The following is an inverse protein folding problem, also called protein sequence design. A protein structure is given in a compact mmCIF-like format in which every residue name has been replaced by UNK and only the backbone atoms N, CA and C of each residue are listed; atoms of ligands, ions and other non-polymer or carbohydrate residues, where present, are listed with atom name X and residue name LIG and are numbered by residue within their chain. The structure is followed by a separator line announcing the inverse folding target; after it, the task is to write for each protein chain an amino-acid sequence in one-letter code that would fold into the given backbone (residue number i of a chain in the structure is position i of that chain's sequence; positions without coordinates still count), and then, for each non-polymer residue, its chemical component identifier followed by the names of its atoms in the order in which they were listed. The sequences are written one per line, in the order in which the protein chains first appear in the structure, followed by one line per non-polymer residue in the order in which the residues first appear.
data_IF_636711165937
#
_entry.id   IF_636711165937
#
_cell.length_a   1.000
_cell.length_b   1.000
_cell.length_c   1.000
_cell.angle_alpha   90.00
_cell.angle_beta   90.00
_cell.angle_gamma   90.00
#
_symmetry.space_group_name_H-M   'P 1'
#
loop_
_entity.id
_entity.type
_entity.pdbx_description
1 polymer ?
#
# COMPACT_ATOMS: atom_id res chain seq x y z
N UNK A 1 21.42 -11.36 -12.08
CA UNK A 1 20.26 -12.18 -11.55
C UNK A 1 19.17 -11.92 -13.24
N UNK A 2 17.97 -13.28 -13.12
CA UNK A 2 17.56 -13.19 -14.11
C UNK A 2 16.80 -12.15 -14.30
N UNK A 3 16.69 -11.63 -15.80
CA UNK A 3 14.92 -10.44 -15.30
C UNK A 3 13.78 -11.00 -15.31
N UNK A 4 13.39 -10.91 -14.09
CA UNK A 4 11.56 -11.74 -14.11
C UNK A 4 11.00 -11.32 -14.94
N UNK A 5 10.37 -11.95 -15.65
CA UNK A 5 9.30 -12.20 -16.43
C UNK A 5 7.74 -12.70 -15.83
N UNK A 6 6.48 -11.42 -16.16
CA UNK A 6 5.06 -12.26 -15.72
C UNK A 6 5.13 -13.63 -16.20
N UNK A 7 3.96 -14.29 -15.90
CA UNK A 7 3.33 -15.54 -16.53
C UNK A 7 3.25 -15.65 -17.69
N UNK A 8 2.83 -14.80 -18.56
CA UNK A 8 3.05 -15.26 -20.31
C UNK A 8 4.04 -15.11 -20.51
N UNK A 9 6.06 -14.74 -19.74
CA UNK A 9 7.00 -14.71 -20.36
C UNK A 9 7.29 -13.17 -21.10
N UNK A 10 6.53 -11.94 -20.73
CA UNK A 10 6.34 -10.99 -21.09
C UNK A 10 7.30 -10.27 -20.21
N UNK A 11 8.22 -9.24 -20.06
CA UNK A 11 9.05 -8.54 -19.13
C UNK A 11 7.90 -7.74 -18.01
N UNK A 12 7.99 -7.85 -16.97
CA UNK A 12 7.49 -6.45 -16.19
C UNK A 12 7.23 -5.64 -16.25
N UNK A 13 6.65 -4.63 -16.58
CA UNK A 13 6.43 -3.37 -16.70
C UNK A 13 6.57 -2.74 -14.88
N UNK A 14 7.33 -1.69 -14.97
CA UNK A 14 7.11 -1.05 -13.47
C UNK A 14 6.27 -0.14 -13.39
N UNK A 15 5.40 -0.03 -12.35
CA UNK A 15 4.56 0.58 -11.93
C UNK A 15 4.20 1.52 -10.66
N UNK A 16 3.93 2.34 -10.43
CA UNK A 16 3.34 3.42 -9.45
C UNK A 16 2.06 2.87 -9.06
N UNK A 17 2.25 2.03 -7.72
CA UNK A 17 0.89 1.48 -6.85
C UNK A 17 0.14 2.31 -5.77
N UNK A 18 -1.07 2.74 -5.53
CA UNK A 18 -1.67 3.39 -4.91
C UNK A 18 -2.11 2.28 -3.81
N UNK A 19 -1.45 2.18 -2.30
CA UNK A 19 -1.58 0.59 -1.69
C UNK A 19 -2.34 1.71 -0.16
N UNK A 20 -3.59 1.48 -0.48
CA UNK A 20 -4.92 1.93 0.94
C UNK A 20 -5.03 0.86 1.80
N UNK A 21 -4.80 1.29 2.95
CA UNK A 21 -4.71 -0.09 4.11
C UNK A 21 -2.95 -0.37 3.78
N UNK A 22 -2.32 0.48 3.77
CA UNK A 22 -1.08 0.12 3.17
C UNK A 22 -0.01 -0.38 4.68
N UNK A 23 -0.76 0.55 5.98
CA UNK A 23 -0.34 -0.02 7.53
C UNK A 23 -0.52 -1.25 8.15
N UNK A 24 -1.66 -1.52 7.10
CA UNK A 24 -2.57 -2.24 7.91
C UNK A 24 -1.42 -4.32 7.69
N UNK A 25 -2.25 -5.34 8.14
CA UNK A 25 -1.71 -6.98 8.14
C UNK A 25 -1.45 -7.01 6.58
N UNK A 26 -2.23 -6.37 6.04
CA UNK A 26 -1.95 -7.57 4.59
C UNK A 26 -0.84 -6.23 3.61
N UNK A 27 -1.27 -5.16 4.06
CA UNK A 27 -0.74 -4.56 3.77
C UNK A 27 0.87 -3.90 3.73
N UNK A 28 1.75 -4.22 5.06
CA UNK A 28 2.95 -4.01 5.85
C UNK A 28 3.70 -5.71 4.64
N UNK A 29 2.53 -6.34 4.84
CA UNK A 29 3.54 -7.62 3.83
C UNK A 29 3.56 -7.86 2.79
N UNK A 30 2.70 -7.12 2.09
CA UNK A 30 2.76 -6.44 0.58
C UNK A 30 3.48 -5.53 0.30
N UNK A 31 4.24 -4.18 1.30
CA UNK A 31 5.11 -3.64 1.09
C UNK A 31 6.41 -4.35 1.14
N UNK A 32 6.80 -4.89 1.95
CA UNK A 32 7.85 -5.84 2.24
C UNK A 32 8.54 -6.91 0.73
N UNK A 33 7.46 -7.38 0.44
CA UNK A 33 7.32 -8.02 -0.99
C UNK A 33 7.72 -7.02 -2.53
N UNK A 34 7.17 -6.10 -1.92
CA UNK A 34 6.91 -5.08 -3.27
C UNK A 34 8.56 -4.45 -3.43
N UNK A 35 9.03 -4.22 -2.41
CA UNK A 35 10.27 -3.47 -2.05
C UNK A 35 11.61 -4.41 -1.72
N UNK A 36 11.37 -5.82 -1.04
CA UNK A 36 12.64 -6.66 -1.72
C UNK A 36 12.24 -7.42 -2.93
N UNK A 37 11.41 -7.49 -3.65
CA UNK A 37 11.10 -8.40 -4.91
C UNK A 37 10.97 -7.70 -6.26
N UNK A 38 10.38 -6.52 -6.27
CA UNK A 38 10.25 -5.52 -7.51
C UNK A 38 10.94 -4.25 -7.59
N UNK A 39 10.17 -4.15 -9.39
CA UNK A 39 11.01 -2.72 -9.11
C UNK A 39 9.61 -1.23 -8.91
N UNK A 40 8.47 -1.96 -8.44
CA UNK A 40 7.62 -1.32 -8.41
C UNK A 40 7.74 -0.17 -7.62
N UNK A 41 6.69 1.10 -7.58
CA UNK A 41 6.98 2.03 -6.55
C UNK A 41 5.67 2.01 -5.61
N UNK A 42 5.45 2.18 -4.50
CA UNK A 42 4.70 2.19 -3.41
C UNK A 42 4.18 3.70 -2.80
N UNK A 43 2.65 4.01 -3.06
CA UNK A 43 2.26 4.93 -2.52
C UNK A 43 1.19 4.41 -1.40
N UNK A 44 1.95 4.86 -0.09
CA UNK A 44 1.33 3.81 0.95
C UNK A 44 0.38 4.79 1.97
N UNK A 45 -0.86 4.60 1.80
CA UNK A 45 -2.00 5.53 2.20
C UNK A 45 -2.52 4.62 3.40
N UNK A 46 -2.26 5.17 4.71
CA UNK A 46 -2.94 5.10 6.09
C UNK A 46 -2.53 5.74 6.87
N UNK A 47 -4.08 5.29 7.78
CA UNK A 47 -3.98 6.79 9.40
C UNK A 47 -2.73 6.37 10.08
N UNK A 48 -2.25 5.10 10.27
CA UNK A 48 -1.01 4.60 11.02
C UNK A 48 0.18 4.17 10.14
N UNK A 49 1.65 4.36 10.48
CA UNK A 49 2.01 3.42 9.74
C UNK A 49 2.94 2.56 10.48
N UNK A 50 2.91 2.34 11.45
CA UNK A 50 3.62 1.30 13.03
C UNK A 50 4.36 0.21 11.93
N UNK A 51 2.85 -0.70 11.49
CA UNK A 51 3.72 -2.14 10.77
C UNK A 51 4.32 -1.68 9.38
N UNK A 52 4.96 -0.74 9.01
CA UNK A 52 5.54 -0.36 7.87
C UNK A 52 6.83 0.83 7.97
N UNK A 53 7.02 0.64 9.39
CA UNK A 53 7.81 2.29 9.61
C UNK A 53 9.04 1.85 9.20
N UNK A 54 10.01 0.27 9.27
CA UNK A 54 10.78 0.05 9.01
C UNK A 54 11.40 -0.27 7.64
N UNK A 55 10.29 0.22 6.78
CA UNK A 55 10.52 0.33 5.56
C UNK A 55 10.80 1.79 4.83
N UNK A 56 9.97 2.41 5.53
CA UNK A 56 10.34 4.05 5.28
C UNK A 56 11.99 4.72 6.10
N UNK A 57 12.39 4.12 7.13
CA UNK A 57 13.32 4.36 7.90
C UNK A 57 14.34 3.43 8.32
N UNK A 58 15.97 3.49 8.17
CA UNK A 58 16.22 5.37 7.68
C UNK A 58 15.90 4.96 6.01
N UNK A 59 16.46 6.89 5.67
CA UNK A 59 16.28 7.32 4.03
C UNK A 59 17.44 6.59 3.10
N UNK A 60 18.56 5.84 4.43
CA UNK A 60 19.79 5.03 3.33
C UNK A 60 19.38 3.89 3.10
N UNK A 61 17.91 3.27 3.05
CA UNK A 61 18.03 1.87 2.72
C UNK A 61 17.83 1.85 1.15
N UNK A 62 17.81 0.50 0.49
CA UNK A 62 18.21 0.69 -0.92
C UNK A 62 16.66 1.08 -1.83
N UNK A 63 15.93 0.86 -0.62
CA UNK A 63 14.04 1.73 -1.65
C UNK A 63 13.37 3.05 -1.12
N UNK A 64 14.16 3.45 -0.36
CA UNK A 64 14.01 4.97 -0.35
C UNK A 64 13.16 5.59 -0.88
N UNK A 65 13.44 5.63 -2.40
CA UNK A 65 12.96 6.43 -2.91
C UNK A 65 11.85 5.86 -3.95
N UNK A 66 11.25 4.30 -3.68
CA UNK A 66 10.08 3.12 -3.60
C UNK A 66 8.98 3.34 -3.10
N UNK A 67 8.92 4.01 -2.06
CA UNK A 67 8.00 3.91 -0.78
C UNK A 67 8.10 5.34 -0.62
N UNK A 68 6.73 6.02 -0.56
CA UNK A 68 6.27 6.83 0.41
C UNK A 68 5.04 6.74 1.00
N UNK A 69 4.69 7.37 2.68
CA UNK A 69 4.11 7.52 3.30
C UNK A 69 2.82 8.33 3.32
N UNK A 70 1.53 7.98 2.96
CA UNK A 70 0.79 9.25 3.09
C UNK A 70 -0.37 8.83 3.83
N UNK A 71 0.17 9.97 5.32
CA UNK A 71 -1.30 9.62 6.46
C UNK A 71 -2.50 10.25 6.04
N UNK A 72 -3.60 9.61 5.14
CA UNK A 72 -4.44 9.69 4.83
C UNK A 72 -5.55 9.09 5.81
N UNK A 73 -7.15 9.94 6.15
CA UNK A 73 -8.11 8.91 6.53
C UNK A 73 -9.32 8.72 4.55
N UNK A 74 -9.16 8.14 4.49
CA UNK A 74 -10.12 7.55 3.17
C UNK A 74 -11.71 8.00 3.03
N UNK A 75 -12.10 8.41 4.53
CA UNK A 75 -13.39 9.10 4.62
C UNK A 75 -13.60 10.12 3.83
N UNK A 76 -12.49 11.10 3.97
CA UNK A 76 -12.69 12.37 4.11
C UNK A 76 -11.20 13.65 3.41
N UNK A 77 -10.44 13.02 2.84
CA UNK A 77 -9.44 13.31 1.98
C UNK A 77 -9.49 13.56 0.97
N UNK A 78 -9.50 14.87 0.39
CA UNK A 78 -9.11 15.51 -0.96
C UNK A 78 -7.94 15.14 -1.54
N UNK A 79 -6.60 14.96 -0.92
CA UNK A 79 -5.38 14.29 -1.58
C UNK A 79 -5.68 12.88 -2.26
N UNK A 80 -6.61 11.78 -1.77
CA UNK A 80 -6.85 10.98 -2.18
C UNK A 80 -6.79 10.43 -3.92
N UNK A 81 -7.54 11.34 -4.29
CA UNK A 81 -8.00 11.49 -5.78
C UNK A 81 -6.87 11.55 -6.66
N UNK A 82 -5.87 12.63 -6.06
CA UNK A 82 -4.53 13.11 -6.42
C UNK A 82 -3.91 11.45 -6.46
N UNK A 83 -3.22 11.18 -5.49
CA UNK A 83 -3.29 9.65 -5.32
C UNK A 83 -3.33 8.61 -6.27
N UNK A 84 -4.74 8.33 -6.31
CA UNK A 84 -5.36 7.75 -7.52
C UNK A 84 -4.70 7.63 -8.70
N UNK A 85 -4.98 9.57 -9.06
CA UNK A 85 -4.69 9.24 -10.72
C UNK A 85 -2.60 9.83 -10.84
N UNK A 86 -2.25 9.83 -10.02
CA UNK A 86 -0.63 9.03 -9.86
C UNK A 86 -0.25 8.03 -10.02
N UNK A 87 -1.12 6.89 -10.05
CA UNK A 87 -0.90 5.59 -9.66
C UNK A 87 -1.42 4.90 -11.40
N UNK A 88 -0.54 3.79 -11.03
CA UNK A 88 -1.00 2.57 -12.46
C UNK A 88 -2.08 1.47 -11.92
N UNK A 89 -2.02 1.58 -10.56
CA UNK A 89 -2.72 0.15 -10.20
C UNK A 89 -3.27 0.95 -8.69
N UNK A 90 -4.43 0.90 -8.03
CA UNK A 90 -4.84 0.84 -6.94
C UNK A 90 -4.82 -0.48 -6.25
N UNK A 91 -4.27 -0.85 -4.96
CA UNK A 91 -5.12 -1.76 -4.17
C UNK A 91 -5.78 -1.35 -3.03
N UNK A 92 -6.78 -1.44 -2.75
CA UNK A 92 -7.35 -1.22 -1.19
C UNK A 92 -7.78 -2.57 -0.35
N UNK A 93 -7.00 -2.40 0.72
CA UNK A 93 -6.82 -2.94 2.19
C UNK A 93 -8.21 -2.11 3.48
N UNK A 94 -8.05 -1.19 3.40
CA UNK A 94 -8.50 -0.66 4.18
C UNK A 94 -10.25 -0.66 4.59
N UNK A 95 -10.34 -1.76 5.51
CA UNK A 95 -11.22 -1.79 5.83
C UNK A 95 -11.51 -2.31 7.64
N UNK A 96 -12.34 -2.54 8.21
CA UNK A 96 -12.69 -2.97 8.98
C UNK A 96 -13.21 -4.50 9.40
N UNK A 97 -11.69 -5.19 9.25
CA UNK A 97 -12.17 -6.60 9.89
C UNK A 97 -12.16 -7.94 10.79
N UNK A 98 -12.66 -6.76 11.91
CA UNK A 98 -12.68 -7.65 13.29
C UNK A 98 -13.73 -8.08 12.88
N UNK A 99 -14.51 -9.11 13.52
CA UNK A 99 -15.79 -10.37 13.26
C UNK A 99 -16.78 -8.94 14.68
N UNK A 100 -16.12 -9.36 16.16
CA UNK A 100 -16.36 -8.87 17.03
C UNK A 100 -17.20 -7.35 16.55
N UNK A 101 -16.99 -6.88 16.11
CA UNK A 101 -17.46 -5.14 15.35
C UNK A 101 -18.71 -5.23 14.64
N UNK A 102 -18.73 -6.49 14.02
CA UNK A 102 -20.05 -6.27 12.63
C UNK A 102 -21.36 -6.54 13.41
N UNK A 103 -21.47 -6.65 14.88
CA UNK A 103 -22.68 -6.87 15.47
C UNK A 103 -22.35 -5.46 16.30
N UNK A 104 -22.01 -5.47 16.64
CA UNK A 104 -21.71 -3.79 17.73
C UNK A 104 -21.48 -2.44 17.39
N UNK A 105 -20.64 -2.71 16.24
CA UNK A 105 -20.37 -0.99 15.42
C UNK A 105 -20.81 -1.86 13.83
N UNK A 106 -22.32 -1.92 13.50
CA UNK A 106 -22.23 -1.96 12.30
C UNK A 106 -22.23 -1.37 11.18
N UNK A 107 -22.83 0.19 11.24
CA UNK A 107 -22.23 1.00 10.96
C UNK A 107 -21.26 1.52 10.68
N UNK A 108 -20.19 1.34 11.66
CA UNK A 108 -19.14 2.00 11.11
C UNK A 108 -18.13 1.09 10.60
N UNK A 109 -18.92 -0.33 10.17
CA UNK A 109 -17.94 -1.57 9.05
C UNK A 109 -18.30 -1.34 7.69
N UNK A 110 -19.04 -0.47 7.78
CA UNK A 110 -19.40 -0.28 5.99
C UNK A 110 -18.77 0.98 5.62
N UNK A 111 -18.18 0.60 4.71
CA UNK A 111 -17.01 2.25 3.79
C UNK A 111 -17.26 1.85 2.26
#
# INVERSE_FOLDING_TARGET
MANRVDLDGNPIKTMTICMIGAGGFIGSHLCEKLMSETPHTVLAVDVYNDKIKHLLEPSTLPWANRIQFHRINIKHDSRLEGLIKMSDLTINLAAICTPADYNTRPLDTIY
#
